data_IF_002018788317
#
_entry.id   IF_002018788317
#
_cell.length_a   1.000
_cell.length_b   1.000
_cell.length_c   1.000
_cell.angle_alpha   90.00
_cell.angle_beta   90.00
_cell.angle_gamma   90.00
#
_symmetry.space_group_name_H-M   'P 1'
#
loop_
_entity.id
_entity.type
_entity.pdbx_description
1 polymer ?
#
# COMPACT_ATOMS: atom_id res chain seq x y z
N UNK A 1 29.07 -33.11 14.45
CA UNK A 1 29.14 -31.59 14.60
C UNK A 1 28.80 -31.25 12.93
N UNK A 2 29.10 -32.25 12.04
CA UNK A 2 27.94 -31.06 10.95
C UNK A 2 26.45 -31.32 10.75
N UNK A 3 26.16 -31.89 11.61
CA UNK A 3 24.30 -31.80 11.50
C UNK A 3 23.73 -30.69 11.47
N UNK A 4 24.32 -29.58 12.25
CA UNK A 4 23.90 -28.62 13.15
C UNK A 4 23.64 -27.55 11.63
N UNK A 5 25.29 -26.98 11.09
CA UNK A 5 25.03 -25.82 10.13
C UNK A 5 25.12 -26.09 9.14
N UNK A 6 23.78 -27.47 8.58
CA UNK A 6 23.38 -27.72 7.53
C UNK A 6 21.85 -27.68 7.81
N UNK A 7 21.51 -27.62 8.86
CA UNK A 7 20.02 -27.55 8.91
C UNK A 7 19.71 -25.75 9.32
N UNK A 8 20.92 -25.30 9.57
CA UNK A 8 20.89 -23.61 10.23
C UNK A 8 20.89 -23.08 8.54
N UNK A 9 21.54 -23.37 8.03
CA UNK A 9 21.74 -23.10 6.25
C UNK A 9 20.15 -23.39 5.78
N UNK A 10 19.74 -24.21 5.71
CA UNK A 10 18.52 -24.67 5.10
C UNK A 10 17.19 -23.88 5.55
N UNK A 11 17.42 -23.38 7.00
CA UNK A 11 16.36 -22.42 7.75
C UNK A 11 16.53 -20.77 6.80
N UNK A 12 17.89 -20.52 6.90
CA UNK A 12 17.67 -19.41 6.28
C UNK A 12 17.94 -19.02 4.61
N UNK A 13 17.94 -20.03 4.26
CA UNK A 13 17.22 -20.17 2.64
C UNK A 13 15.72 -20.12 2.58
N UNK A 14 15.28 -20.69 3.70
CA UNK A 14 13.95 -20.98 3.24
C UNK A 14 12.91 -19.30 3.84
N UNK A 15 13.64 -18.60 4.86
CA UNK A 15 13.29 -17.50 5.47
C UNK A 15 13.96 -16.08 4.14
N UNK A 16 14.80 -16.41 3.41
CA UNK A 16 15.09 -15.87 2.18
C UNK A 16 13.93 -15.83 1.15
N UNK A 17 13.97 -16.92 0.50
CA UNK A 17 12.89 -17.61 -0.37
C UNK A 17 11.25 -16.55 0.39
N UNK A 18 11.04 -17.22 1.18
CA UNK A 18 9.74 -16.59 1.88
C UNK A 18 9.86 -14.82 2.01
N UNK A 19 11.07 -14.28 2.14
CA UNK A 19 11.06 -12.47 2.20
C UNK A 19 10.71 -12.33 1.01
N UNK A 20 11.59 -12.95 -0.26
CA UNK A 20 11.55 -12.32 -1.65
C UNK A 20 9.76 -12.85 -2.36
N UNK A 21 9.13 -13.84 -2.03
CA UNK A 21 7.75 -14.49 -2.23
C UNK A 21 6.94 -12.66 -1.43
N UNK A 22 7.01 -12.39 -0.61
CA UNK A 22 6.88 -11.19 -0.11
C UNK A 22 6.49 -9.85 -0.64
N UNK A 23 7.89 -10.06 -1.28
CA UNK A 23 8.44 -8.31 -1.78
C UNK A 23 7.24 -9.07 -3.05
N UNK A 24 7.50 -9.33 -4.05
CA UNK A 24 7.51 -10.15 -5.11
C UNK A 24 6.01 -9.58 -4.98
N UNK A 25 4.79 -9.74 -4.22
CA UNK A 25 3.46 -10.09 -3.96
C UNK A 25 3.18 -8.99 -3.66
N UNK A 26 3.96 -7.74 -2.95
CA UNK A 26 3.93 -6.40 -2.53
C UNK A 26 4.11 -5.54 -4.27
N UNK A 27 4.95 -5.70 -4.83
CA UNK A 27 4.90 -5.52 -6.39
C UNK A 27 3.93 -5.42 -7.07
N UNK A 28 3.82 -6.98 -7.42
CA UNK A 28 2.52 -7.13 -8.25
C UNK A 28 1.03 -6.63 -7.62
N UNK A 29 1.09 -6.64 -6.31
CA UNK A 29 -0.43 -5.40 -5.89
C UNK A 29 -0.19 -4.21 -5.92
N UNK A 30 1.62 -3.38 -5.84
CA UNK A 30 1.19 -1.81 -5.97
C UNK A 30 1.10 -1.85 -7.59
N UNK A 31 1.41 -2.60 -8.86
CA UNK A 31 1.15 -2.27 -10.30
C UNK A 31 -0.25 -2.68 -10.37
N UNK A 32 -0.90 -3.48 -9.76
CA UNK A 32 -2.76 -3.82 -10.03
C UNK A 32 -3.58 -2.55 -9.26
N UNK A 33 -2.73 -1.86 -7.99
CA UNK A 33 -3.35 -0.36 -7.60
C UNK A 33 -3.18 0.59 -9.23
N UNK A 34 -1.56 0.85 -8.82
CA UNK A 34 -1.89 1.33 -9.72
C UNK A 34 -2.60 1.46 -10.93
N UNK A 35 -2.63 0.14 -11.50
CA UNK A 35 -3.38 -0.03 -12.86
C UNK A 35 -4.93 0.12 -12.72
N UNK A 36 -5.43 0.15 -11.67
CA UNK A 36 -7.05 0.01 -11.40
C UNK A 36 -7.28 1.77 -11.16
N UNK A 37 -6.62 2.13 -10.18
CA UNK A 37 -7.03 3.56 -9.44
C UNK A 37 -6.47 4.78 -10.65
N UNK A 38 -5.64 4.62 -11.85
CA UNK A 38 -4.89 5.52 -12.82
C UNK A 38 -6.32 5.38 -13.79
N UNK A 39 -7.23 4.46 -14.08
CA UNK A 39 -8.24 4.79 -14.79
C UNK A 39 -9.56 6.11 -14.45
N UNK A 40 -10.42 6.25 -14.94
CA UNK A 40 -11.18 7.37 -14.55
C UNK A 40 -12.28 6.42 -13.62
N UNK A 41 -12.98 5.44 -13.84
CA UNK A 41 -13.94 5.04 -12.85
C UNK A 41 -13.18 4.78 -11.58
N UNK A 42 -11.76 4.08 -11.83
CA UNK A 42 -11.26 3.64 -10.63
C UNK A 42 -10.96 4.88 -9.54
N UNK A 43 -10.30 5.86 -10.46
CA UNK A 43 -10.51 7.50 -9.67
C UNK A 43 -11.66 7.77 -8.87
N UNK A 44 -12.35 7.69 -9.31
CA UNK A 44 -14.03 7.99 -8.94
C UNK A 44 -13.99 6.94 -7.47
N UNK A 45 -13.62 5.60 -7.45
CA UNK A 45 -14.21 4.27 -6.59
C UNK A 45 -12.68 4.96 -5.47
N UNK A 46 -11.68 5.25 -6.00
CA UNK A 46 -10.18 5.46 -4.79
C UNK A 46 -10.80 6.98 -4.26
N UNK A 47 -11.69 7.85 -4.77
CA UNK A 47 -11.95 9.55 -3.89
C UNK A 47 -13.00 8.82 -3.03
N UNK A 48 -14.01 7.89 -3.49
CA UNK A 48 -15.03 7.61 -2.93
C UNK A 48 -14.39 6.42 -1.37
N UNK A 49 -13.28 5.58 -1.59
CA UNK A 49 -12.62 5.53 -0.24
C UNK A 49 -11.59 6.24 0.54
N UNK A 50 -11.49 7.30 -0.07
CA UNK A 50 -10.12 8.05 0.87
C UNK A 50 -11.39 8.88 1.47
N UNK A 51 -12.75 9.62 0.70
CA UNK A 51 -13.21 10.40 1.27
C UNK A 51 -14.02 9.18 2.87
N UNK A 52 -14.28 8.11 2.61
CA UNK A 52 -14.66 7.39 3.84
C UNK A 52 -14.15 7.44 4.90
N UNK A 53 -12.18 6.90 4.55
CA UNK A 53 -11.56 6.67 5.47
C UNK A 53 -10.92 8.05 6.02
N UNK A 54 -11.62 9.46 5.94
CA UNK A 54 -11.24 10.42 6.44
C UNK A 54 -10.14 10.92 6.16
N UNK A 55 -9.73 10.94 5.05
CA UNK A 55 -8.43 11.19 4.13
C UNK A 55 -8.47 12.97 4.07
N UNK A 56 -9.40 13.10 3.61
CA UNK A 56 -9.81 14.68 3.02
C UNK A 56 -9.70 15.82 4.52
N UNK A 57 -10.18 14.68 5.77
CA UNK A 57 -11.35 15.45 6.48
C UNK A 57 -10.25 16.02 7.89
N UNK A 58 -10.53 17.25 8.28
CA UNK A 58 -9.92 17.17 10.07
C UNK A 58 -10.18 16.14 10.90
N UNK A 59 -9.49 15.53 11.41
CA UNK A 59 -9.99 13.86 12.39
C UNK A 59 -10.13 14.66 13.76
N UNK A 60 -11.67 14.50 14.05
CA UNK A 60 -12.22 14.73 15.53
C UNK A 60 -11.52 14.51 16.63
N UNK A 61 -11.68 12.79 16.04
CA UNK A 61 -11.68 11.76 17.43
C UNK A 61 -10.95 10.86 16.94
N UNK A 62 -10.40 9.88 17.71
CA UNK A 62 -9.86 8.92 17.51
C UNK A 62 -10.07 7.24 16.80
N UNK A 63 -10.79 7.34 16.71
CA UNK A 63 -11.94 6.77 14.90
C UNK A 63 -11.44 7.50 13.95
N UNK A 64 -11.85 8.74 14.07
CA UNK A 64 -11.46 9.41 12.43
C UNK A 64 -9.64 9.12 12.04
N UNK A 65 -8.75 9.53 13.18
CA UNK A 65 -7.43 9.18 13.55
C UNK A 65 -6.87 7.81 12.75
N UNK A 66 -7.64 6.77 13.32
CA UNK A 66 -7.02 5.52 12.89
C UNK A 66 -7.58 5.29 11.11
N UNK A 67 -8.69 5.82 11.27
CA UNK A 67 -9.32 5.17 9.26
C UNK A 67 -8.39 6.40 8.51
N UNK A 68 -8.12 7.71 9.18
CA UNK A 68 -6.89 8.39 8.42
C UNK A 68 -5.33 7.72 8.20
N UNK A 69 -5.11 7.25 9.16
CA UNK A 69 -3.85 6.86 9.37
C UNK A 69 -3.76 5.63 8.35
N UNK A 70 -5.03 4.75 8.10
CA UNK A 70 -5.19 3.49 7.16
C UNK A 70 -5.06 4.02 5.99
N UNK A 71 -5.51 4.99 5.14
CA UNK A 71 -5.51 5.82 4.31
C UNK A 71 -4.76 6.58 3.75
N UNK A 72 -3.26 6.78 4.56
CA UNK A 72 -2.17 7.29 4.33
C UNK A 72 -1.18 6.41 4.36
N UNK A 73 -1.82 5.40 5.19
CA UNK A 73 -0.70 3.49 5.02
C UNK A 73 -1.44 3.05 3.02
N UNK A 74 -2.76 3.13 2.72
CA UNK A 74 -2.39 2.67 2.20
C UNK A 74 -2.31 3.01 0.72
N UNK A 75 -2.03 4.96 0.54
CA UNK A 75 -1.60 5.79 -0.39
C UNK A 75 -0.11 5.67 -0.82
N UNK A 76 0.60 5.57 0.92
CA UNK A 76 2.34 5.75 0.56
C UNK A 76 2.67 4.02 0.59
N UNK A 77 2.14 3.03 0.40
CA UNK A 77 2.24 1.76 0.49
C UNK A 77 1.83 1.08 -0.80
N UNK A 78 0.55 1.23 -1.15
CA UNK A 78 0.29 1.04 -2.76
C UNK A 78 0.14 1.30 -3.53
N UNK A 79 0.58 3.11 -3.62
CA UNK A 79 0.69 4.07 -4.45
C UNK A 79 1.81 4.69 -4.62
N UNK A 80 2.24 4.30 -4.03
CA UNK A 80 4.00 4.98 -3.69
C UNK A 80 4.37 6.62 -4.00
N UNK A 81 2.53 6.90 -3.58
CA UNK A 81 2.41 8.55 -3.17
C UNK A 81 3.20 9.25 -1.99
N UNK A 82 3.88 9.98 -2.27
CA UNK A 82 4.31 10.73 -0.66
C UNK A 82 3.45 11.43 -0.49
N UNK A 83 3.30 12.48 -0.93
CA UNK A 83 2.59 13.58 -0.97
C UNK A 83 1.49 14.10 -1.17
N UNK A 84 0.41 14.64 -0.30
CA UNK A 84 -1.00 14.96 -0.48
C UNK A 84 -1.51 15.29 -2.14
N UNK A 85 -0.57 16.12 -2.32
CA UNK A 85 -0.48 16.93 -3.62
C UNK A 85 -0.94 15.99 -4.63
N UNK A 86 0.03 15.12 -4.69
CA UNK A 86 0.18 14.19 -5.81
C UNK A 86 -1.16 13.40 -5.72
N UNK A 87 -1.77 13.00 -4.74
CA UNK A 87 -2.92 12.08 -4.88
C UNK A 87 -3.85 13.36 -5.28
N UNK A 88 -4.12 14.16 -4.90
CA UNK A 88 -4.84 15.32 -5.43
C UNK A 88 -4.65 15.63 -7.19
N UNK A 89 -3.83 15.91 -7.40
CA UNK A 89 -3.16 15.75 -8.72
C UNK A 89 -3.76 14.20 -9.70
N UNK A 90 -3.35 13.24 -9.02
CA UNK A 90 -4.18 12.07 -9.64
C UNK A 90 -5.56 11.91 -9.47
N UNK A 91 -6.16 12.47 -8.70
CA UNK A 91 -7.72 12.42 -8.62
C UNK A 91 -7.93 13.69 -9.31
N UNK A 92 -7.32 14.72 -9.60
CA UNK A 92 -8.07 16.23 -10.50
C UNK A 92 -7.70 15.70 -11.92
N UNK A 93 -6.80 14.72 -12.39
CA UNK A 93 -6.89 14.87 -13.81
C UNK A 93 -7.82 14.80 -15.08
N UNK A 94 -9.38 14.69 -14.36
CA UNK A 94 -10.67 14.80 -14.82
C UNK A 94 -10.60 16.29 -15.38
N UNK A 95 -10.30 16.88 -16.41
CA UNK A 95 -10.25 17.40 -17.18
C UNK A 95 -9.64 17.30 -18.89
#
# INVERSE_FOLDING_TARGET
MASNDAEEFMNDALDDEAEKKVIEADKKMTEYFRRVFTSKDGRIVLQQILTDLKFFDECIDEQDRVLNNYAKFMIFKRLKVDNKSKITNLLMEIN
#
